data_IF_308706054693
#
_entry.id   IF_308706054693
#
_cell.length_a   1.000
_cell.length_b   1.000
_cell.length_c   1.000
_cell.angle_alpha   90.00
_cell.angle_beta   90.00
_cell.angle_gamma   90.00
#
_symmetry.space_group_name_H-M   'P 1'
#
loop_
_entity.id
_entity.type
_entity.pdbx_description
1 polymer ?
#
# COMPACT_ATOMS: atom_id res chain seq x y z
N UNK A 1 17.39 3.30 -6.82
CA UNK A 1 15.92 2.62 -7.22
C UNK A 1 15.15 3.66 -6.34
N UNK A 2 14.21 3.89 -7.08
CA UNK A 2 13.40 4.79 -6.25
C UNK A 2 11.63 4.46 -7.19
N UNK A 3 10.72 4.98 -6.25
CA UNK A 3 9.69 4.89 -6.65
C UNK A 3 9.06 5.72 -8.01
N UNK A 4 8.22 6.19 -8.48
CA UNK A 4 7.77 6.87 -9.62
C UNK A 4 8.19 8.18 -9.09
N UNK A 5 7.43 8.70 -8.09
CA UNK A 5 7.44 9.61 -7.55
C UNK A 5 8.63 10.75 -7.29
N UNK A 6 9.05 9.85 -6.54
CA UNK A 6 11.14 10.35 -6.30
C UNK A 6 11.64 10.67 -7.89
N UNK A 7 11.55 9.86 -8.90
CA UNK A 7 11.82 10.18 -10.29
C UNK A 7 11.20 11.61 -11.12
N UNK A 8 10.36 12.09 -10.32
CA UNK A 8 9.41 13.18 -10.83
C UNK A 8 9.75 14.41 -9.62
N UNK A 9 10.77 14.36 -8.81
CA UNK A 9 10.81 15.41 -7.70
C UNK A 9 11.49 16.68 -8.55
N UNK A 10 11.02 18.00 -8.84
CA UNK A 10 11.57 18.72 -9.47
C UNK A 10 11.70 20.13 -9.10
N UNK A 11 11.54 21.49 -9.31
CA UNK A 11 11.49 22.81 -9.05
C UNK A 11 10.16 22.99 -8.13
N UNK A 12 8.94 22.33 -8.15
CA UNK A 12 8.22 22.32 -7.58
C UNK A 12 7.61 22.05 -6.33
N UNK A 13 8.62 20.85 -5.88
CA UNK A 13 9.20 20.73 -4.59
C UNK A 13 9.91 21.43 -3.62
N UNK A 14 10.86 21.70 -4.37
CA UNK A 14 11.67 22.56 -4.04
C UNK A 14 11.46 23.90 -3.69
N UNK A 15 10.47 24.74 -4.42
CA UNK A 15 9.97 25.85 -4.05
C UNK A 15 8.93 25.83 -3.06
N UNK A 16 8.33 24.63 -2.98
CA UNK A 16 7.37 24.26 -1.64
C UNK A 16 7.97 24.26 -0.24
N UNK A 17 9.13 23.18 -0.26
CA UNK A 17 10.23 22.92 0.91
C UNK A 17 11.28 24.49 1.08
N UNK A 18 11.30 25.40 0.22
CA UNK A 18 12.18 26.57 0.51
C UNK A 18 10.69 27.44 1.22
N UNK A 19 9.80 27.36 0.37
CA UNK A 19 8.63 28.54 1.21
C UNK A 19 8.56 27.99 2.89
N UNK A 20 8.43 26.67 3.08
CA UNK A 20 8.69 26.42 4.77
C UNK A 20 9.40 27.09 5.04
N UNK A 21 10.83 26.62 5.10
CA UNK A 21 12.05 27.37 5.46
C UNK A 21 11.94 28.69 5.72
N UNK A 22 11.50 29.52 4.47
CA UNK A 22 11.77 30.55 4.56
C UNK A 22 10.63 31.28 5.44
N UNK A 23 9.29 31.10 6.02
CA UNK A 23 8.62 31.36 6.73
C UNK A 23 8.75 31.25 7.95
N UNK A 24 9.57 29.94 8.11
CA UNK A 24 9.95 29.05 9.69
C UNK A 24 8.85 28.38 9.93
N UNK A 25 7.96 28.38 9.47
CA UNK A 25 6.63 27.26 9.76
C UNK A 25 6.61 25.57 9.37
N UNK A 26 7.51 25.56 10.46
CA UNK A 26 7.93 23.93 10.37
C UNK A 26 6.67 23.09 11.05
N UNK A 27 5.75 23.43 11.68
CA UNK A 27 4.73 23.00 12.23
C UNK A 27 3.16 22.97 11.84
N UNK A 28 2.86 21.57 11.37
CA UNK A 28 1.22 21.68 10.69
C UNK A 28 -0.21 22.73 11.72
N UNK A 29 0.27 23.17 12.36
CA UNK A 29 -0.40 23.66 13.05
C UNK A 29 -0.13 24.84 13.76
N UNK A 30 -0.62 25.99 13.94
CA UNK A 30 -0.06 27.34 14.71
C UNK A 30 -0.77 27.55 16.11
N UNK A 31 0.11 28.18 16.64
CA UNK A 31 -0.64 28.19 18.31
C UNK A 31 -1.31 29.58 18.35
N UNK A 32 -0.91 30.35 17.81
CA UNK A 32 -1.29 32.29 17.81
C UNK A 32 -2.38 32.54 16.83
N UNK A 33 -2.69 31.27 16.06
CA UNK A 33 -4.26 31.71 15.09
C UNK A 33 -5.03 31.17 15.49
N UNK A 34 -5.78 32.02 16.09
CA UNK A 34 -6.44 32.06 17.04
C UNK A 34 -8.12 32.07 16.21
N UNK A 35 -8.15 33.46 15.47
CA UNK A 35 -9.00 33.15 14.65
C UNK A 35 -9.21 32.67 12.78
N UNK A 36 -8.29 32.11 12.86
CA UNK A 36 -8.08 31.07 11.57
C UNK A 36 -7.93 31.67 10.28
N UNK A 37 -7.46 33.07 10.43
CA UNK A 37 -7.36 34.12 9.45
C UNK A 37 -6.09 33.47 8.33
N UNK A 38 -5.13 33.11 9.17
CA UNK A 38 -3.69 32.53 8.42
C UNK A 38 -3.74 31.96 7.32
N UNK A 39 -2.99 31.81 6.42
CA UNK A 39 -2.80 30.80 5.14
C UNK A 39 -3.02 29.48 5.82
N UNK A 40 -3.79 28.27 5.11
CA UNK A 40 -3.51 27.09 5.49
C UNK A 40 -1.84 26.46 5.61
N UNK A 41 -1.64 25.94 6.45
CA UNK A 41 -0.29 25.07 6.57
C UNK A 41 -0.11 24.45 5.20
N UNK A 42 1.11 23.97 5.01
CA UNK A 42 1.76 22.72 3.87
C UNK A 42 0.76 21.49 3.84
N UNK A 43 0.73 21.05 4.91
CA UNK A 43 -0.07 19.78 5.05
C UNK A 43 -1.36 19.89 4.75
N UNK A 44 -2.23 21.08 5.33
CA UNK A 44 -3.65 21.43 5.62
C UNK A 44 -4.08 21.32 3.69
N UNK A 45 -2.92 22.72 2.92
CA UNK A 45 -3.47 22.30 1.38
C UNK A 45 -3.22 21.23 1.01
N UNK A 46 -2.10 20.58 1.30
CA UNK A 46 -2.27 18.61 0.96
C UNK A 46 -3.40 17.90 0.85
N UNK A 47 -3.39 17.98 2.09
CA UNK A 47 -5.24 17.12 2.52
C UNK A 47 -6.03 17.94 1.93
N UNK A 48 -6.70 19.04 1.60
CA UNK A 48 -7.31 19.50 0.72
C UNK A 48 -7.22 19.63 -0.99
N UNK A 49 -5.77 19.27 -1.55
CA UNK A 49 -5.76 19.18 -2.83
C UNK A 49 -6.15 17.60 -2.72
N UNK A 50 -5.92 16.62 -2.26
CA UNK A 50 -5.82 15.09 -2.19
C UNK A 50 -7.36 14.83 -1.93
N UNK A 51 -8.40 15.71 -0.93
CA UNK A 51 -9.34 15.27 -0.85
C UNK A 51 -10.36 15.77 -2.26
N UNK A 52 -10.00 17.17 -2.76
CA UNK A 52 -10.33 17.08 -4.56
C UNK A 52 -10.00 16.29 -5.17
N UNK A 53 -8.80 15.98 -5.49
CA UNK A 53 -8.90 15.03 -6.43
C UNK A 53 -9.35 13.08 -6.12
N UNK A 54 -9.67 13.17 -4.98
CA UNK A 54 -10.02 11.72 -4.52
C UNK A 54 -11.45 11.72 -4.06
N UNK A 55 -12.52 13.11 -4.19
CA UNK A 55 -13.80 13.05 -3.81
C UNK A 55 -14.15 12.86 -2.58
N UNK A 56 -13.00 12.36 -1.54
CA UNK A 56 -13.17 12.01 -0.02
C UNK A 56 -13.38 13.59 0.79
N UNK A 57 -14.60 13.19 1.95
CA UNK A 57 -15.05 14.06 3.05
C UNK A 57 -13.41 14.74 3.43
N UNK A 58 -12.79 13.91 4.37
CA UNK A 58 -11.30 14.00 5.28
C UNK A 58 -10.52 13.01 4.17
N UNK A 59 -9.61 13.80 4.91
CA UNK A 59 -8.22 13.50 4.73
C UNK A 59 -7.14 13.72 5.84
N UNK A 60 -6.27 13.06 6.53
CA UNK A 60 -5.61 13.06 7.21
C UNK A 60 -4.20 12.88 7.14
N UNK A 61 -3.03 13.68 6.89
CA UNK A 61 -1.66 13.48 6.73
C UNK A 61 -1.36 13.17 8.05
N UNK A 62 -0.38 11.89 7.93
CA UNK A 62 0.31 11.39 9.10
C UNK A 62 1.71 11.13 8.71
N UNK A 63 2.62 10.57 9.47
CA UNK A 63 3.93 10.38 9.31
C UNK A 63 4.18 9.04 8.30
N UNK A 64 3.66 7.91 8.40
CA UNK A 64 3.50 7.20 7.27
C UNK A 64 2.12 6.34 7.29
N UNK A 65 2.08 5.55 6.64
CA UNK A 65 0.69 4.51 5.76
C UNK A 65 0.85 3.37 6.87
N UNK A 66 1.44 3.41 7.93
CA UNK A 66 1.69 2.12 9.03
C UNK A 66 0.39 2.63 10.01
N UNK A 67 0.95 4.23 10.60
CA UNK A 67 0.29 5.00 11.51
C UNK A 67 -1.09 5.23 10.88
N UNK A 68 -1.57 5.51 9.97
CA UNK A 68 -2.97 5.74 8.80
C UNK A 68 -3.32 4.79 9.56
N UNK A 69 -3.41 3.18 9.02
CA UNK A 69 -4.02 1.80 9.18
C UNK A 69 -4.36 1.86 10.42
N UNK A 70 -3.39 2.35 11.57
CA UNK A 70 -3.36 1.86 13.01
C UNK A 70 -4.41 2.93 13.70
N UNK A 71 -4.00 4.14 13.46
CA UNK A 71 -5.15 4.66 13.87
C UNK A 71 -6.63 4.66 13.20
N UNK A 72 -6.41 4.68 12.17
CA UNK A 72 -7.72 3.96 11.68
C UNK A 72 -8.32 2.93 12.22
N UNK A 73 -7.86 1.81 12.16
CA UNK A 73 -8.27 0.45 12.70
C UNK A 73 -8.97 1.12 14.17
N UNK A 74 -8.14 1.55 14.80
CA UNK A 74 -8.39 1.92 16.45
C UNK A 74 -9.87 3.01 16.23
N UNK A 75 -10.04 3.84 15.39
CA UNK A 75 -10.90 4.94 15.23
C UNK A 75 -12.08 3.89 15.07
N UNK A 76 -12.08 2.89 13.83
CA UNK A 76 -13.11 1.97 13.48
C UNK A 76 -13.92 0.75 14.75
N UNK A 77 -12.87 1.18 15.96
CA UNK A 77 -13.06 0.05 16.93
C UNK A 77 -12.56 -1.26 16.64
N UNK A 78 -11.80 -1.77 16.02
CA UNK A 78 -11.07 -2.48 16.17
C UNK A 78 -9.76 -2.46 17.15
N UNK A 79 -10.13 -3.63 18.04
CA UNK A 79 -9.21 -3.49 19.52
C UNK A 79 -9.07 -5.45 19.56
N UNK A 80 -8.88 -5.45 21.08
CA UNK A 80 -8.58 -6.92 21.84
C UNK A 80 -9.53 -7.58 21.78
N UNK A 81 -9.32 -8.78 21.56
CA UNK A 81 -10.72 -9.82 20.73
C UNK A 81 -11.18 -10.00 19.18
N UNK A 82 -10.53 -8.73 18.92
CA UNK A 82 -11.20 -8.76 16.95
C UNK A 82 -10.29 -9.99 16.56
N UNK A 83 -10.91 -10.35 15.21
CA UNK A 83 -9.95 -10.71 14.16
C UNK A 83 -10.42 -9.60 12.81
N UNK A 84 -8.94 -9.34 12.28
CA UNK A 84 -9.33 -8.83 11.02
C UNK A 84 -8.62 -9.48 9.98
N UNK A 85 -9.34 -10.07 8.68
CA UNK A 85 -8.71 -10.54 7.57
C UNK A 85 -7.96 -9.73 6.85
N UNK A 86 -6.62 -10.45 6.57
CA UNK A 86 -5.27 -9.94 5.27
C UNK A 86 -4.63 -10.70 4.56
N UNK A 87 -4.48 -10.10 3.52
CA UNK A 87 -4.14 -11.26 2.11
C UNK A 87 -2.64 -11.59 2.93
N UNK A 88 -2.38 -13.18 2.58
CA UNK A 88 -0.92 -13.58 2.36
C UNK A 88 0.41 -12.78 1.75
N UNK A 89 0.14 -12.44 0.31
CA UNK A 89 0.86 -11.66 -0.52
C UNK A 89 0.56 -10.01 0.02
N UNK A 90 1.36 -9.28 0.90
CA UNK A 90 1.38 -7.73 1.25
C UNK A 90 2.64 -7.78 2.19
N UNK A 91 2.47 -5.95 1.97
CA UNK A 91 3.47 -5.52 2.77
C UNK A 91 3.60 -5.72 4.24
N UNK A 92 4.33 -6.17 5.76
CA UNK A 92 4.13 -6.56 6.56
C UNK A 92 3.61 -5.79 7.41
N UNK A 93 2.89 -4.20 6.97
CA UNK A 93 2.64 -2.89 7.93
C UNK A 93 1.46 -3.42 7.82
N UNK A 94 0.10 -3.86 7.06
CA UNK A 94 -0.51 -3.97 7.03
C UNK A 94 -0.89 -5.11 8.33
N UNK A 95 -0.47 -6.10 8.17
CA UNK A 95 -0.21 -7.22 9.28
C UNK A 95 0.06 -6.23 10.80
N UNK A 96 0.80 -5.79 10.71
CA UNK A 96 1.55 -4.88 12.02
C UNK A 96 0.43 -3.96 12.92
N UNK A 97 -0.15 -3.17 11.60
CA UNK A 97 -1.21 -2.14 12.48
C UNK A 97 -2.35 -2.93 12.63
N UNK A 98 -2.65 -4.29 12.62
CA UNK A 98 -3.63 -4.61 13.22
C UNK A 98 -3.20 -5.31 14.48
N UNK A 99 -2.04 -5.84 14.21
CA UNK A 99 -1.12 -6.66 15.81
C UNK A 99 -1.32 -5.43 16.89
N UNK A 100 -0.87 -4.33 16.53
CA UNK A 100 -0.51 -3.33 17.45
C UNK A 100 -1.74 -2.68 18.03
N UNK A 101 -3.08 -3.22 17.46
CA UNK A 101 -4.18 -2.81 17.86
C UNK A 101 -4.43 -3.64 19.19
N UNK A 102 -3.89 -4.87 19.35
CA UNK A 102 -4.33 -5.78 19.68
C UNK A 102 -5.13 -6.96 19.47
N UNK A 103 -5.47 -6.56 18.31
CA UNK A 103 -6.53 -7.63 17.38
C UNK A 103 -5.70 -8.41 16.92
N UNK A 104 -6.06 -9.94 15.82
CA UNK A 104 -5.78 -11.33 15.37
C UNK A 104 -5.60 -10.84 13.97
N UNK A 105 -4.28 -10.72 13.46
CA UNK A 105 -4.25 -10.97 12.13
C UNK A 105 -4.55 -12.18 11.66
N UNK A 106 -5.62 -12.82 11.11
CA UNK A 106 -6.13 -13.81 10.34
C UNK A 106 -5.54 -13.85 8.76
N UNK A 107 -4.52 -14.34 8.71
CA UNK A 107 -4.14 -14.30 7.13
C UNK A 107 -5.00 -14.75 5.88
N UNK A 108 -5.24 -14.61 4.79
CA UNK A 108 -6.05 -15.59 3.43
C UNK A 108 -5.45 -15.31 2.10
N UNK A 109 -5.56 -16.15 1.78
CA UNK A 109 -5.36 -16.78 0.44
C UNK A 109 -4.97 -15.49 -0.73
N UNK A 110 -4.70 -15.63 -1.98
CA UNK A 110 -4.59 -14.90 -2.99
C UNK A 110 -4.93 -15.35 -3.79
N UNK A 111 -5.94 -14.83 -5.05
CA UNK A 111 -6.50 -15.19 -5.76
C UNK A 111 -5.15 -14.99 -7.27
N UNK A 112 -5.53 -15.75 -8.87
CA UNK A 112 -4.84 -15.37 -9.49
C UNK A 112 -4.51 -14.01 -10.39
N UNK A 113 -5.00 -12.90 -9.53
CA UNK A 113 -4.80 -11.35 -9.49
C UNK A 113 -3.72 -11.27 -8.38
N UNK A 114 -3.22 -11.80 -7.56
CA UNK A 114 -2.43 -11.65 -6.78
C UNK A 114 -3.15 -11.21 -5.54
N UNK A 115 -4.04 -11.38 -5.27
CA UNK A 115 -5.06 -9.98 -4.83
C UNK A 115 -6.02 -11.22 -3.45
N UNK A 116 -6.64 -10.47 -2.50
CA UNK A 116 -6.91 -10.68 -1.31
C UNK A 116 -8.34 -11.85 -2.02
N UNK A 117 -8.07 -13.15 -1.99
CA UNK A 117 -9.38 -13.93 -2.73
C UNK A 117 -10.81 -13.81 -1.81
N UNK A 118 -11.53 -13.35 -2.54
CA UNK A 118 -13.22 -13.18 -1.41
C UNK A 118 -14.07 -14.49 -1.09
N UNK A 119 -13.61 -15.48 -2.05
CA UNK A 119 -14.06 -17.09 -1.41
C UNK A 119 -13.12 -17.54 -0.22
N UNK A 120 -11.96 -17.04 0.16
CA UNK A 120 -10.96 -17.36 1.00
C UNK A 120 -11.28 -16.68 2.27
N UNK A 121 -11.76 -15.09 1.48
CA UNK A 121 -12.58 -14.24 3.12
C UNK A 121 -13.33 -14.81 3.77
N UNK A 122 -14.48 -15.37 3.00
CA UNK A 122 -15.81 -15.95 3.45
C UNK A 122 -15.62 -16.84 4.03
N UNK A 123 -15.06 -18.07 3.70
CA UNK A 123 -14.55 -19.25 4.16
C UNK A 123 -14.01 -18.46 6.07
N UNK A 124 -12.91 -17.65 6.11
CA UNK A 124 -12.09 -17.56 6.80
C UNK A 124 -13.03 -16.48 8.35
N UNK A 125 -14.36 -15.84 7.89
CA UNK A 125 -15.22 -15.29 8.96
C UNK A 125 -15.11 -16.29 9.56
N UNK A 126 -15.54 -15.48 11.52
CA UNK A 126 -15.31 -16.10 12.32
C UNK A 126 -16.59 -14.76 13.06
N UNK A 127 -17.05 -15.21 14.21
CA UNK A 127 -18.17 -14.08 15.29
C UNK A 127 -17.20 -13.04 15.76
N UNK A 128 -15.29 -13.41 15.45
CA UNK A 128 -14.41 -12.22 16.09
C UNK A 128 -14.14 -11.70 14.85
N UNK A 129 -14.32 -11.94 13.37
CA UNK A 129 -14.23 -10.97 12.80
C UNK A 129 -14.81 -9.72 12.36
N UNK A 130 -14.17 -8.28 12.54
CA UNK A 130 -14.35 -7.43 12.65
C UNK A 130 -14.04 -6.70 11.53
N UNK A 131 -13.04 -6.92 10.38
CA UNK A 131 -12.38 -6.50 9.56
C UNK A 131 -11.86 -7.11 8.70
N UNK A 132 -11.81 -6.57 7.04
CA UNK A 132 -11.16 -7.38 5.62
C UNK A 132 -10.23 -6.24 5.34
N UNK A 133 -9.36 -6.22 5.52
CA UNK A 133 -8.09 -4.99 4.33
C UNK A 133 -8.00 -5.60 3.40
N UNK A 134 -8.39 -4.68 2.66
CA UNK A 134 -8.30 -5.03 1.06
C UNK A 134 -7.03 -4.18 0.47
N UNK A 135 -6.31 -5.64 0.26
CA UNK A 135 -4.81 -4.65 -0.04
C UNK A 135 -4.36 -4.37 -1.56
N UNK A 136 -4.63 -3.40 -2.14
CA UNK A 136 -4.27 -3.25 -3.95
C UNK A 136 -2.50 -3.29 -3.86
N UNK A 137 -2.64 -4.77 -3.87
CA UNK A 137 -1.38 -4.98 -4.03
C UNK A 137 -0.82 -4.68 -5.73
N UNK A 138 0.80 -4.19 -5.73
CA UNK A 138 1.17 -3.90 -6.90
C UNK A 138 0.62 -2.48 -7.95
N UNK A 139 -0.62 -1.54 -7.12
CA UNK A 139 -0.92 -0.91 -7.78
C UNK A 139 -2.07 -1.63 -8.21
N UNK A 140 -2.79 -3.02 -8.51
CA UNK A 140 -3.61 -3.45 -8.93
C UNK A 140 -4.85 -2.67 -7.93
N UNK A 141 -6.54 -2.72 -8.18
CA UNK A 141 -7.33 -2.74 -7.63
C UNK A 141 -7.71 -4.21 -7.14
N UNK A 142 -8.11 -4.41 -6.06
CA UNK A 142 -8.68 -5.21 -5.35
C UNK A 142 -10.39 -5.18 -5.87
N UNK A 143 -10.85 -6.86 -6.14
CA UNK A 143 -12.54 -7.04 -6.23
C UNK A 143 -13.36 -6.41 -5.32
N UNK A 144 -13.57 -5.38 -5.35
CA UNK A 144 -14.26 -4.39 -4.76
C UNK A 144 -15.40 -4.58 -4.71
N UNK A 145 -16.07 -5.24 -5.58
CA UNK A 145 -17.67 -5.33 -5.51
C UNK A 145 -17.68 -6.66 -4.54
N UNK A 146 -17.07 -7.80 -4.64
CA UNK A 146 -17.04 -8.83 -4.08
C UNK A 146 -16.89 -8.80 -2.94
N UNK A 147 -15.48 -7.67 -2.47
CA UNK A 147 -15.10 -7.64 -1.21
C UNK A 147 -16.64 -6.60 -0.12
N UNK A 148 -16.66 -5.62 -1.09
CA UNK A 148 -17.82 -4.70 -0.40
C UNK A 148 -18.93 -5.42 -0.11
N UNK A 149 -19.40 -6.24 -1.36
CA UNK A 149 -20.58 -7.25 -1.24
C UNK A 149 -20.51 -8.28 0.43
N UNK A 150 -19.49 -9.01 0.50
CA UNK A 150 -19.35 -10.56 1.52
C UNK A 150 -19.17 -9.48 2.81
N UNK A 151 -18.22 -8.32 3.20
CA UNK A 151 -18.75 -7.24 4.31
C UNK A 151 -19.59 -7.05 4.68
N UNK A 152 -20.70 -6.11 3.20
CA UNK A 152 -22.05 -5.91 3.93
C UNK A 152 -22.66 -7.07 4.45
N UNK A 153 -22.81 -7.85 3.89
CA UNK A 153 -23.71 -9.56 3.97
C UNK A 153 -23.37 -9.76 5.77
N UNK A 154 -21.98 -9.67 5.93
CA UNK A 154 -21.39 -10.62 7.48
C UNK A 154 -21.24 -9.22 8.50
N UNK A 155 -21.83 -7.73 7.82
CA UNK A 155 -21.49 -6.25 9.06
C UNK A 155 -20.05 -6.20 9.54
N UNK A 156 -19.11 -6.48 8.58
CA UNK A 156 -17.39 -6.40 8.13
C UNK A 156 -17.26 -4.64 7.71
N UNK A 157 -16.52 -4.60 8.24
CA UNK A 157 -15.75 -2.97 7.97
C UNK A 157 -14.76 -3.74 6.66
N UNK A 158 -15.12 -2.99 5.76
CA UNK A 158 -13.58 -3.09 4.33
C UNK A 158 -12.40 -1.59 4.85
N UNK A 159 -11.58 -2.11 5.07
CA UNK A 159 -10.43 -1.59 5.43
C UNK A 159 -10.08 -1.49 3.77
N UNK A 160 -9.00 -0.36 3.54
CA UNK A 160 -8.47 -0.64 2.18
C UNK A 160 -6.94 0.35 2.24
N UNK A 161 -6.27 -0.63 2.35
CA UNK A 161 -4.10 -0.42 2.13
C UNK A 161 -4.00 -0.55 1.09
N UNK A 162 -4.09 1.05 0.43
CA UNK A 162 -3.65 1.80 -0.73
C UNK A 162 -2.24 1.90 -1.59
N UNK A 163 -1.51 1.79 -0.13
CA UNK A 163 0.34 2.02 -0.05
C UNK A 163 1.35 1.64 -1.53
N UNK A 164 0.40 0.80 -2.26
CA UNK A 164 1.04 1.14 -3.65
C UNK A 164 -0.15 1.36 -4.85
N UNK A 165 -1.03 1.64 -4.65
CA UNK A 165 -2.02 2.45 -5.44
C UNK A 165 -2.83 3.65 -5.37
N UNK A 166 -1.43 4.60 -5.18
CA UNK A 166 -2.35 6.26 -5.30
C UNK A 166 -2.32 6.41 -6.23
N UNK A 167 -3.74 7.09 -6.02
CA UNK A 167 -4.41 7.87 -6.99
C UNK A 167 -4.73 6.80 -8.25
N UNK A 168 -4.95 5.32 -7.92
CA UNK A 168 -5.64 4.41 -8.32
C UNK A 168 -6.83 4.15 -8.78
N UNK A 169 -7.98 3.66 -9.46
CA UNK A 169 -9.46 3.85 -9.49
C UNK A 169 -9.70 2.24 -9.71
N UNK A 170 -11.11 1.94 -8.94
CA UNK A 170 -12.05 0.94 -8.98
C UNK A 170 -13.90 1.62 -10.03
N UNK A 171 -13.41 1.41 -11.55
CA UNK A 171 -14.91 1.54 -11.60
C UNK A 171 -15.24 3.40 -12.05
N UNK A 172 -13.87 4.21 -11.80
CA UNK A 172 -13.84 5.38 -12.20
C UNK A 172 -14.27 6.04 -10.76
N UNK A 173 -14.16 5.66 -9.53
CA UNK A 173 -14.29 6.32 -8.46
C UNK A 173 -12.59 5.89 -7.68
N UNK A 174 -12.14 6.97 -6.84
CA UNK A 174 -10.65 6.48 -6.42
C UNK A 174 -10.70 5.62 -5.26
N UNK A 175 -9.68 5.16 -5.43
CA UNK A 175 -9.46 3.32 -4.03
C UNK A 175 -9.28 3.99 -2.67
N UNK A 176 -9.99 3.91 -1.73
CA UNK A 176 -9.17 4.30 -0.42
C UNK A 176 -11.08 4.93 -0.13
N UNK A 177 -11.40 5.13 -0.71
CA UNK A 177 -13.19 5.97 -0.65
C UNK A 177 -14.33 4.50 -0.58
N UNK A 178 -13.57 3.36 -0.64
CA UNK A 178 -14.75 2.35 -0.77
C UNK A 178 -15.21 1.37 0.58
N UNK A 179 -14.55 1.82 1.35
CA UNK A 179 -14.28 0.52 2.53
C UNK A 179 -14.88 2.21 3.79
N UNK A 180 -14.42 1.78 5.02
CA UNK A 180 -14.74 2.33 6.17
C UNK A 180 -13.21 3.64 6.13
N UNK A 181 -12.00 3.41 5.69
CA UNK A 181 -11.43 4.26 5.14
C UNK A 181 -10.12 3.47 4.43
N UNK A 182 -9.45 4.47 3.71
CA UNK A 182 -7.96 3.94 3.11
C UNK A 182 -6.97 4.46 3.65
N UNK A 183 -5.83 3.66 3.22
CA UNK A 183 -4.52 4.25 4.04
C UNK A 183 -3.56 4.64 2.94
N UNK A 184 -2.66 5.67 2.67
CA UNK A 184 -1.78 5.70 1.31
C UNK A 184 -0.11 6.00 2.19
N UNK A 185 1.16 5.30 1.31
CA UNK A 185 2.29 5.82 1.69
C UNK A 185 2.66 6.75 1.05
N UNK A 186 3.51 7.32 1.48
CA UNK A 186 4.11 8.83 0.74
C UNK A 186 6.17 8.31 0.50
N UNK A 187 5.85 7.10 1.16
CA UNK A 187 7.25 6.70 1.21
C UNK A 187 8.34 6.77 -0.09
N UNK A 188 9.53 6.52 0.07
CA UNK A 188 10.28 7.05 -1.51
C UNK A 188 9.77 6.23 -2.69
N UNK A 189 9.53 4.40 -2.14
CA UNK A 189 9.63 3.76 -3.34
C UNK A 189 7.76 3.72 -3.99
N UNK A 190 6.85 4.77 -3.37
CA UNK A 190 5.18 5.13 -3.85
C UNK A 190 5.76 5.87 -5.35
N UNK A 191 4.30 5.70 -6.14
CA UNK A 191 3.88 6.77 -6.99
C UNK A 191 4.00 7.97 -6.87
N UNK A 192 3.70 8.49 -5.75
CA UNK A 192 3.63 9.87 -5.28
C UNK A 192 4.68 9.65 -4.03
N UNK A 193 5.64 10.57 -3.77
CA UNK A 193 5.98 10.42 -2.18
C UNK A 193 6.13 11.83 -1.69
N UNK A 194 6.88 11.93 -0.08
CA UNK A 194 7.41 12.84 0.44
C UNK A 194 8.65 12.33 1.54
N UNK A 195 9.07 11.73 0.93
CA UNK A 195 10.28 10.65 1.67
C UNK A 195 9.81 9.64 2.12
N UNK A 196 8.97 9.78 3.71
CA UNK A 196 8.02 8.93 4.52
C UNK A 196 6.96 9.80 4.80
N UNK A 197 5.56 9.59 4.83
CA UNK A 197 4.38 10.04 5.47
C UNK A 197 3.37 9.00 4.76
N UNK A 198 2.33 9.56 5.16
CA UNK A 198 0.73 8.35 4.78
C UNK A 198 -0.12 9.18 4.78
N UNK A 199 -1.50 9.30 4.56
CA UNK A 199 -3.05 9.20 4.81
C UNK A 199 -3.80 8.87 5.15
N UNK A 200 -4.75 9.28 5.97
CA UNK A 200 -5.89 8.67 6.49
C UNK A 200 -6.84 9.39 5.55
N UNK A 201 -7.79 8.48 4.90
CA UNK A 201 -8.72 8.99 3.73
C UNK A 201 -10.53 8.37 4.21
N UNK A 202 -11.36 9.04 4.97
CA UNK A 202 -12.45 9.08 5.12
C UNK A 202 -13.93 9.74 4.39
N UNK A 203 -14.96 8.99 4.57
CA UNK A 203 -16.31 9.84 4.59
C UNK A 203 -16.67 9.92 5.45
N UNK A 204 -16.40 9.41 6.56
CA UNK A 204 -16.88 9.28 8.25
C UNK A 204 -16.34 10.21 8.86
N UNK A 205 -17.57 11.24 9.70
CA UNK A 205 -17.03 12.10 10.69
C UNK A 205 -16.21 11.94 11.99
N UNK A 206 -17.37 10.62 12.71
CA UNK A 206 -16.75 10.38 13.93
C UNK A 206 -15.08 9.60 13.73
N UNK A 207 -15.19 8.93 12.84
CA UNK A 207 -13.73 7.57 12.40
C UNK A 207 -12.67 9.13 12.42
N UNK A 208 -12.71 9.96 11.70
CA UNK A 208 -12.21 11.26 11.31
C UNK A 208 -11.60 11.85 12.55
N UNK A 209 -12.41 12.36 13.22
CA UNK A 209 -12.28 13.25 14.83
C UNK A 209 -11.69 11.68 15.77
N UNK A 210 -12.01 11.09 15.72
CA UNK A 210 -11.21 9.91 16.33
C UNK A 210 -9.45 9.79 15.96
N UNK A 211 -9.70 9.47 14.82
CA UNK A 211 -8.10 9.41 14.12
C UNK A 211 -7.40 10.14 14.58
N UNK A 212 -7.64 11.59 14.46
CA UNK A 212 -7.22 13.04 14.58
C UNK A 212 -6.68 13.34 15.77
N UNK A 213 -8.03 12.32 16.60
CA UNK A 213 -7.28 12.47 18.13
C UNK A 213 -6.40 11.78 18.90
N UNK A 214 -6.27 10.41 17.91
CA UNK A 214 -5.19 9.74 18.09
C UNK A 214 -3.81 9.88 17.61
N UNK A 215 -3.93 10.90 16.21
CA UNK A 215 -2.65 11.07 15.89
C UNK A 215 -1.98 11.99 16.39
N UNK A 216 -3.02 13.30 17.30
CA UNK A 216 -2.53 14.25 18.03
C UNK A 216 -2.58 14.26 19.03
N UNK A 217 -2.35 13.28 20.17
CA UNK A 217 -2.48 13.59 21.92
C UNK A 217 -4.12 13.61 21.98
N UNK A 218 -4.81 13.44 21.60
CA UNK A 218 -6.52 13.99 21.85
C UNK A 218 -6.81 14.97 21.17
N UNK A 219 -6.54 15.46 20.69
CA UNK A 219 -6.47 17.08 20.54
C UNK A 219 -7.98 17.09 19.38
N UNK A 220 -8.83 17.93 18.99
CA UNK A 220 -9.98 18.46 18.19
C UNK A 220 -9.76 18.39 17.17
N UNK A 221 -9.82 18.26 15.56
CA UNK A 221 -9.16 18.93 14.61
C UNK A 221 -9.13 19.98 14.28
N UNK A 222 -7.90 20.46 13.46
CA UNK A 222 -7.69 22.05 13.34
C UNK A 222 -7.02 22.74 14.64
N UNK A 223 -7.24 22.41 15.46
CA UNK A 223 -7.52 23.03 16.74
C UNK A 223 -7.60 24.78 16.58
N UNK A 224 -8.72 25.23 15.56
CA UNK A 224 -9.31 26.25 15.62
C UNK A 224 -10.15 26.41 16.66
N UNK A 225 -10.52 27.55 17.52
CA UNK A 225 -11.19 27.30 18.42
C UNK A 225 -11.78 26.71 19.47
N UNK A 226 -11.49 25.20 19.56
CA UNK A 226 -11.65 24.19 20.74
C UNK A 226 -10.10 23.09 20.36
N UNK A 227 -9.30 23.22 21.57
CA UNK A 227 -8.44 22.38 20.98
C UNK A 227 -8.43 20.70 21.58
N UNK A 228 -9.36 20.94 22.94
CA UNK A 228 -9.84 19.00 23.33
C UNK A 228 -10.82 18.79 22.25
N UNK A 229 -10.15 17.15 22.39
CA UNK A 229 -10.77 16.54 21.37
C UNK A 229 -11.73 15.17 22.11
N UNK A 230 -12.09 13.99 22.07
CA UNK A 230 -12.49 13.14 22.49
C UNK A 230 -11.22 12.67 23.62
N UNK A 231 -12.10 12.11 24.46
CA UNK A 231 -10.52 11.99 25.76
C UNK A 231 -10.07 10.66 25.61
N UNK A 232 -9.32 10.36 24.75
CA UNK A 232 -8.65 9.45 24.51
C UNK A 232 -7.36 10.01 24.83
N UNK A 233 -6.26 8.63 25.02
CA UNK A 233 -4.70 9.01 24.26
C UNK A 233 -4.34 9.12 23.28
N UNK A 234 -3.97 9.42 22.38
CA UNK A 234 -3.34 9.48 21.34
C UNK A 234 -1.65 9.71 20.84
N UNK A 235 -1.24 9.60 20.65
CA UNK A 235 0.39 9.28 19.85
C UNK A 235 0.88 10.39 19.56
N UNK A 236 1.74 10.55 18.69
CA UNK A 236 2.32 11.47 17.89
C UNK A 236 2.69 11.08 16.65
N UNK A 237 1.62 11.31 15.83
CA UNK A 237 1.57 10.71 14.26
C UNK A 237 1.66 11.70 13.45
N UNK A 238 2.06 12.80 13.79
CA UNK A 238 1.96 13.90 12.51
C UNK A 238 2.54 13.79 11.65
N UNK A 239 2.30 14.17 10.37
CA UNK A 239 2.60 15.15 9.16
C UNK A 239 3.61 16.50 9.62
N UNK A 240 4.86 16.29 9.41
CA UNK A 240 5.43 17.32 9.12
C UNK A 240 5.37 18.21 8.18
N UNK A 241 5.71 19.77 8.02
CA UNK A 241 5.38 20.86 7.08
C UNK A 241 6.36 20.28 5.75
N UNK A 242 7.48 20.28 6.26
CA UNK A 242 8.62 19.67 5.03
C UNK A 242 8.19 18.75 4.57
N UNK A 243 7.23 17.38 4.81
CA UNK A 243 6.97 16.27 4.90
C UNK A 243 5.32 16.73 3.27
N UNK A 244 4.45 17.44 3.80
CA UNK A 244 3.73 18.15 3.79
C UNK A 244 3.75 19.07 2.17
N UNK A 245 5.18 19.94 2.50
CA UNK A 245 5.11 20.54 1.28
C UNK A 245 5.81 19.98 -0.25
N UNK A 246 6.35 18.66 -0.07
CA UNK A 246 6.88 17.82 -1.25
C UNK A 246 5.66 17.04 -1.51
N UNK A 247 4.80 16.54 0.15
CA UNK A 247 3.73 16.11 -0.87
C UNK A 247 2.53 16.73 -1.83
N UNK A 248 2.81 17.85 -1.35
CA UNK A 248 1.74 19.32 -1.81
C UNK A 248 2.07 19.42 -3.73
N UNK A 249 3.89 19.46 -4.01
CA UNK A 249 3.70 19.33 -5.21
C UNK A 249 3.36 18.20 -5.63
N UNK A 250 3.98 17.25 -5.35
CA UNK A 250 3.83 15.73 -6.16
C UNK A 250 1.90 15.52 -6.06
N UNK A 251 1.04 15.39 -5.27
CA UNK A 251 0.02 15.10 -5.62
C UNK A 251 -0.28 15.81 -6.92
N UNK A 252 -0.84 16.98 -7.20
CA UNK A 252 -0.11 17.94 -8.15
C UNK A 252 0.35 17.11 -9.58
N UNK A 253 1.35 16.29 -9.44
CA UNK A 253 1.92 15.60 -10.49
C UNK A 253 1.31 14.04 -10.88
N UNK A 254 0.74 13.56 -9.79
CA UNK A 254 0.09 12.26 -9.78
C UNK A 254 -0.27 11.99 -11.08
N UNK A 255 -1.67 12.48 -11.20
CA UNK A 255 -2.49 12.60 -12.74
C UNK A 255 -1.33 11.85 -13.84
N UNK A 256 -0.55 13.03 -14.02
CA UNK A 256 0.97 13.02 -14.91
C UNK A 256 1.59 11.47 -14.81
N UNK A 257 2.30 11.45 -13.52
CA UNK A 257 2.56 10.48 -13.18
C UNK A 257 1.95 9.05 -13.76
N UNK A 258 0.43 9.04 -13.40
CA UNK A 258 -0.40 7.60 -13.74
C UNK A 258 -0.90 7.59 -15.14
N UNK A 259 -0.80 8.50 -15.91
CA UNK A 259 -1.03 9.06 -17.21
C UNK A 259 0.57 8.07 -18.11
N UNK A 260 1.88 8.56 -17.64
CA UNK A 260 3.24 8.18 -18.07
C UNK A 260 2.65 6.77 -17.61
N UNK A 261 2.80 6.20 -16.86
CA UNK A 261 2.82 4.71 -16.23
C UNK A 261 1.88 3.43 -16.89
N UNK A 262 0.85 4.24 -17.16
CA UNK A 262 -0.27 3.20 -17.80
C UNK A 262 0.23 3.25 -19.38
N UNK A 263 0.50 4.31 -20.13
CA UNK A 263 1.36 4.09 -21.85
C UNK A 263 2.17 3.45 -21.34
N UNK A 264 3.56 3.78 -20.43
CA UNK A 264 4.22 2.19 -20.34
C UNK A 264 3.93 1.17 -20.42
N UNK A 265 3.52 1.00 -19.10
CA UNK A 265 2.64 -0.25 -19.30
C UNK A 265 2.22 -1.09 -20.76
N UNK A 266 1.53 -0.32 -21.23
CA UNK A 266 0.67 -0.74 -22.61
C UNK A 266 1.91 -1.16 -23.53
N UNK A 267 2.56 -0.14 -24.02
CA UNK A 267 3.84 -0.40 -24.78
C UNK A 267 4.60 -1.43 -24.59
N UNK A 268 4.83 -1.29 -23.32
CA UNK A 268 6.10 -2.38 -22.93
C UNK A 268 5.08 -3.83 -22.54
N UNK A 269 3.65 -4.25 -22.34
CA UNK A 269 3.39 -5.57 -22.33
C UNK A 269 2.72 -5.63 -24.38
N UNK A 270 2.60 -5.01 -24.79
CA UNK A 270 2.34 -4.91 -26.01
C UNK A 270 3.75 -5.58 -27.13
N UNK A 271 4.79 -4.99 -26.67
CA UNK A 271 6.21 -5.33 -27.00
C UNK A 271 6.66 -6.48 -26.43
N UNK A 272 6.37 -7.20 -24.98
CA UNK A 272 6.27 -8.84 -25.11
C UNK A 272 5.93 -9.39 -25.46
N UNK A 273 4.37 -9.02 -25.77
CA UNK A 273 3.45 -9.85 -26.39
C UNK A 273 2.78 -11.41 -25.42
N UNK A 274 2.29 -12.54 -26.24
CA UNK A 274 1.62 -13.44 -26.38
C UNK A 274 3.14 -14.60 -25.57
N UNK A 275 3.15 -15.26 -24.75
CA UNK A 275 4.76 -15.99 -24.52
C UNK A 275 4.02 -17.63 -23.98
N UNK A 276 4.64 -18.57 -24.58
CA UNK A 276 4.11 -20.22 -24.54
C UNK A 276 4.37 -20.06 -22.76
N UNK A 277 3.53 -20.92 -22.29
CA UNK A 277 3.46 -21.20 -20.79
C UNK A 277 3.38 -20.17 -19.95
N UNK A 278 3.35 -18.59 -20.27
CA UNK A 278 3.21 -17.34 -19.58
C UNK A 278 2.11 -16.82 -19.54
N UNK A 279 1.74 -16.31 -17.94
CA UNK A 279 0.28 -16.34 -18.30
C UNK A 279 0.30 -14.39 -17.75
N UNK A 280 -0.27 -13.22 -18.34
CA UNK A 280 -0.51 -11.83 -17.52
C UNK A 280 -1.57 -12.25 -16.47
N UNK A 281 -1.06 -11.08 -15.02
CA UNK A 281 -1.72 -11.48 -14.18
C UNK A 281 -3.28 -10.95 -14.47
N UNK A 282 -4.21 -11.14 -14.68
CA UNK A 282 -5.66 -10.59 -14.55
C UNK A 282 -5.95 -9.62 -13.40
N UNK A 283 -6.70 -8.73 -14.16
CA UNK A 283 -7.01 -7.68 -13.32
C UNK A 283 -8.39 -7.23 -13.14
N UNK A 284 -9.00 -6.85 -11.86
CA UNK A 284 -10.07 -6.78 -12.10
C UNK A 284 -10.96 -4.91 -12.84
N UNK A 285 -10.24 -4.38 -12.47
CA UNK A 285 -10.42 -3.28 -13.24
C UNK A 285 -9.06 -3.13 -13.76
N UNK A 286 -8.99 -3.33 -15.38
CA UNK A 286 -7.38 -2.67 -15.95
C UNK A 286 -7.22 -1.38 -16.15
N UNK A 287 -8.43 -0.26 -16.47
CA UNK A 287 -8.38 1.13 -16.13
C UNK A 287 -8.24 1.57 -15.15
N UNK A 288 -8.35 0.93 -13.66
CA UNK A 288 -7.92 1.70 -12.48
C UNK A 288 -6.90 1.25 -12.40
N UNK A 289 -5.75 0.49 -12.69
CA UNK A 289 -4.39 0.23 -12.30
C UNK A 289 -3.68 1.43 -12.04
N UNK A 290 -2.80 1.53 -11.14
CA UNK A 290 -1.58 2.58 -10.83
C UNK A 290 -0.34 1.94 -11.96
N UNK A 291 -0.47 0.72 -12.80
CA UNK A 291 0.51 0.31 -13.62
C UNK A 291 2.26 -0.10 -13.36
N UNK A 292 2.16 0.31 -12.07
CA UNK A 292 3.69 0.84 -11.74
C UNK A 292 4.48 -0.63 -11.87
N UNK A 293 4.13 -1.98 -12.36
CA UNK A 293 4.62 -2.98 -12.07
C UNK A 293 3.41 -3.82 -12.95
N UNK A 294 4.58 -5.12 -14.17
CA UNK A 294 3.92 -5.93 -14.57
C UNK A 294 4.47 -7.05 -14.18
N UNK A 295 2.77 -8.18 -14.22
CA UNK A 295 3.31 -9.32 -13.28
C UNK A 295 3.34 -10.36 -14.44
N UNK A 296 3.65 -11.61 -14.53
CA UNK A 296 3.88 -12.67 -15.43
C UNK A 296 3.63 -13.77 -14.49
N UNK A 297 2.77 -14.53 -14.95
CA UNK A 297 2.81 -15.77 -13.68
C UNK A 297 2.85 -17.16 -14.72
N UNK A 298 3.80 -18.34 -14.45
CA UNK A 298 4.46 -19.14 -15.41
C UNK A 298 3.96 -20.35 -14.96
N UNK A 299 3.65 -21.11 -16.08
CA UNK A 299 3.30 -22.74 -16.04
C UNK A 299 3.34 -23.61 -14.42
N UNK A 300 5.07 -23.00 -14.16
CA UNK A 300 5.75 -24.18 -13.30
C UNK A 300 6.98 -23.14 -12.60
N UNK A 301 6.82 -23.09 -11.36
CA UNK A 301 7.58 -22.59 -10.59
C UNK A 301 9.07 -23.03 -11.15
N UNK A 302 9.85 -23.96 -11.19
CA UNK A 302 10.69 -24.41 -12.06
C UNK A 302 11.08 -23.45 -13.48
N UNK A 303 10.23 -23.38 -14.22
CA UNK A 303 10.60 -22.26 -15.18
C UNK A 303 10.38 -20.64 -14.67
N UNK A 304 9.44 -20.21 -13.92
CA UNK A 304 9.80 -18.69 -13.69
C UNK A 304 10.58 -19.35 -12.45
N UNK A 305 11.68 -19.51 -11.89
CA UNK A 305 13.06 -19.87 -11.01
C UNK A 305 14.35 -19.63 -12.11
N UNK A 306 14.04 -20.37 -13.43
CA UNK A 306 15.35 -20.20 -14.56
C UNK A 306 14.92 -19.36 -14.96
N UNK A 307 13.67 -18.57 -15.71
CA UNK A 307 13.79 -17.11 -16.14
C UNK A 307 14.37 -16.02 -14.88
N UNK A 308 13.58 -16.36 -13.78
CA UNK A 308 14.20 -15.30 -12.78
C UNK A 308 16.17 -15.12 -12.60
N UNK A 309 15.88 -16.54 -12.22
CA UNK A 309 17.79 -16.59 -12.46
C UNK A 309 19.07 -15.80 -13.59
N UNK A 310 17.97 -16.22 -14.33
CA UNK A 310 19.02 -15.52 -16.18
C UNK A 310 18.79 -13.83 -15.84
N UNK A 311 17.34 -13.22 -15.75
CA UNK A 311 17.34 -11.75 -15.60
C UNK A 311 18.14 -11.15 -14.14
N UNK A 312 18.05 -12.12 -13.46
CA UNK A 312 18.78 -11.64 -12.06
C UNK A 312 18.05 -10.98 -11.45
N UNK A 313 16.83 -11.38 -11.11
CA UNK A 313 15.87 -11.04 -10.74
C UNK A 313 15.52 -11.94 -9.36
N UNK A 314 14.24 -12.08 -8.66
CA UNK A 314 13.23 -12.98 -7.89
C UNK A 314 11.84 -13.87 -8.27
N UNK A 315 11.40 -14.87 -8.30
CA UNK A 315 9.77 -15.05 -8.10
C UNK A 315 9.82 -13.97 -6.89
N UNK A 316 7.83 -13.83 -6.96
CA UNK A 316 7.45 -13.13 -5.83
C UNK A 316 7.57 -14.03 -4.58
N UNK A 317 7.65 -15.81 -4.70
CA UNK A 317 7.81 -16.07 -3.17
C UNK A 317 9.00 -15.69 -2.62
N UNK A 318 10.05 -15.27 -3.10
CA UNK A 318 11.20 -14.73 -2.55
C UNK A 318 10.67 -13.38 -1.93
N UNK A 319 10.15 -12.52 -2.11
CA UNK A 319 9.88 -10.87 -2.25
C UNK A 319 9.84 -10.59 -0.40
N UNK A 320 10.82 -10.06 -0.27
CA UNK A 320 10.93 -9.95 1.52
C UNK A 320 10.02 -9.72 2.84
N UNK A 321 9.95 -8.97 2.73
CA UNK A 321 8.28 -8.90 3.76
C UNK A 321 7.23 -8.31 3.09
N UNK A 322 7.24 -9.07 1.88
CA UNK A 322 5.60 -8.83 0.87
C UNK A 322 5.05 -10.12 1.07
N UNK A 323 5.85 -11.18 1.17
CA UNK A 323 5.01 -12.43 1.10
C UNK A 323 5.41 -13.00 2.71
N UNK A 324 4.04 -13.39 3.36
CA UNK A 324 3.83 -14.13 4.67
C UNK A 324 4.49 -14.80 5.27
N UNK A 325 5.33 -16.14 4.26
CA UNK A 325 6.06 -17.09 4.46
C UNK A 325 7.16 -16.43 4.66
N UNK A 326 7.62 -15.53 4.60
CA UNK A 326 9.54 -14.63 4.67
C UNK A 326 9.38 -13.94 6.11
N UNK A 327 8.16 -13.70 6.59
CA UNK A 327 7.89 -13.01 7.82
C UNK A 327 8.29 -13.62 9.22
N UNK A 328 9.51 -13.56 9.92
CA UNK A 328 9.65 -14.49 11.27
C UNK A 328 8.99 -13.95 12.17
N UNK A 329 7.73 -12.73 12.10
CA UNK A 329 6.96 -11.95 13.55
C UNK A 329 5.60 -13.21 13.38
N UNK A 330 5.54 -13.61 12.33
CA UNK A 330 3.87 -14.90 12.34
C UNK A 330 4.54 -16.01 12.57
N UNK A 331 5.66 -16.38 13.47
CA UNK A 331 6.32 -17.51 13.51
C UNK A 331 6.74 -17.18 15.30
N UNK A 332 5.49 -17.12 16.15
CA UNK A 332 6.10 -16.52 17.44
C UNK A 332 6.77 -17.75 17.92
N UNK A 333 6.90 -19.43 17.39
CA UNK A 333 7.85 -20.61 18.05
C UNK A 333 8.80 -19.83 18.30
N UNK A 334 9.22 -19.52 16.59
CA UNK A 334 11.26 -19.47 16.19
C UNK A 334 11.69 -18.34 16.92
N UNK A 335 11.01 -17.71 17.85
CA UNK A 335 11.99 -16.83 19.00
C UNK A 335 12.51 -17.84 19.72
N UNK A 336 13.62 -18.46 19.59
CA UNK A 336 14.11 -18.74 20.39
C UNK A 336 15.56 -18.20 21.68
N UNK A 337 15.19 -18.39 22.62
CA UNK A 337 16.06 -18.39 24.06
C UNK A 337 15.94 -16.75 25.31
N UNK A 338 15.35 -17.22 26.32
CA UNK A 338 15.74 -16.61 27.32
C UNK A 338 16.34 -14.82 27.81
N UNK A 339 15.68 -14.33 27.82
CA UNK A 339 15.42 -13.17 28.35
C UNK A 339 14.85 -11.93 27.90
N UNK A 340 14.44 -12.23 26.88
CA UNK A 340 13.61 -11.42 26.00
C UNK A 340 11.96 -11.46 26.16
N UNK A 341 11.74 -12.65 26.52
CA UNK A 341 9.89 -12.86 26.64
C UNK A 341 9.67 -11.76 27.82
N UNK A 342 10.66 -11.44 28.81
CA UNK A 342 10.22 -10.66 29.80
C UNK A 342 10.08 -9.62 29.63
N UNK A 343 10.23 -8.81 28.38
CA UNK A 343 10.40 -7.50 27.63
C UNK A 343 10.04 -7.35 26.40
N UNK A 344 9.12 -8.56 26.05
CA UNK A 344 8.07 -8.04 25.13
C UNK A 344 7.07 -7.28 24.84
N UNK A 345 6.81 -5.86 24.70
CA UNK A 345 5.67 -5.30 24.78
C UNK A 345 4.43 -6.16 24.18
N UNK A 346 4.79 -6.98 23.20
CA UNK A 346 3.67 -8.20 22.54
C UNK A 346 3.53 -8.88 23.15
N UNK A 347 3.05 -9.06 24.36
CA UNK A 347 1.78 -10.06 24.47
C UNK A 347 0.56 -10.30 24.31
N UNK A 348 0.47 -9.60 22.85
CA UNK A 348 -0.65 -9.07 22.01
C UNK A 348 -0.04 -9.74 20.45
N UNK A 349 1.55 -10.66 20.58
CA UNK A 349 1.58 -11.40 19.36
C UNK A 349 0.35 -11.86 18.89
N UNK A 350 0.65 -12.12 17.65
CA UNK A 350 -0.76 -12.84 16.99
C UNK A 350 -0.23 -14.31 17.27
N UNK A 351 -1.87 -14.57 18.27
CA UNK A 351 -1.95 -16.25 18.42
C UNK A 351 -1.73 -17.07 17.18
N UNK A 352 -2.27 -17.13 15.75
CA UNK A 352 -1.86 -17.78 15.30
C UNK A 352 -0.74 -18.14 14.23
N UNK A 353 -0.01 -18.87 14.17
CA UNK A 353 1.17 -18.85 13.32
C UNK A 353 0.83 -19.31 12.48
N UNK A 354 1.60 -18.80 11.19
CA UNK A 354 1.51 -18.74 9.35
C UNK A 354 3.12 -19.26 9.11
N UNK A 355 3.58 -20.38 9.25
CA UNK A 355 4.72 -21.03 8.54
C UNK A 355 4.55 -20.97 7.11
N UNK A 356 5.42 -21.11 6.66
CA UNK A 356 5.48 -21.43 4.79
C UNK A 356 4.52 -22.89 4.73
N UNK A 357 3.58 -22.89 3.75
CA UNK A 357 2.88 -23.93 3.44
C UNK A 357 1.61 -23.93 4.40
N UNK A 358 1.37 -22.66 4.74
CA UNK A 358 -0.10 -22.27 5.52
C UNK A 358 -1.40 -21.83 4.69
N UNK A 359 -0.48 -21.69 3.51
CA UNK A 359 -1.21 -20.75 2.32
C UNK A 359 -0.96 -21.28 1.51
N UNK A 360 -1.97 -22.64 0.63
CA UNK A 360 -0.85 -23.14 -0.41
C UNK A 360 -1.03 -22.77 -2.16
N UNK A 361 -1.92 -21.66 -2.02
CA UNK A 361 -2.54 -21.01 -3.27
C UNK A 361 -1.28 -20.03 -3.56
N UNK A 362 -1.49 -19.11 -2.57
CA UNK A 362 -0.68 -17.99 -2.52
C UNK A 362 1.13 -18.36 -2.38
N UNK A 363 1.42 -19.50 -1.67
CA UNK A 363 2.65 -20.26 -1.84
C UNK A 363 2.59 -20.55 -3.42
N UNK A 364 1.99 -21.18 -4.03
CA UNK A 364 1.94 -21.62 -5.55
C UNK A 364 1.83 -20.61 -6.50
N UNK A 365 1.12 -19.41 -6.63
CA UNK A 365 1.13 -18.80 -7.09
C UNK A 365 1.90 -17.79 -7.15
N UNK A 366 2.70 -17.35 -5.45
CA UNK A 366 4.20 -16.69 -5.79
C UNK A 366 5.64 -16.77 -6.18
N UNK A 367 5.49 -18.30 -6.32
CA UNK A 367 6.98 -19.55 -6.79
C UNK A 367 6.59 -19.10 -8.35
N UNK A 368 5.91 -19.08 -8.64
CA UNK A 368 6.01 -18.71 -10.23
C UNK A 368 5.15 -17.80 -11.03
N UNK A 369 5.46 -16.77 -10.03
CA UNK A 369 4.81 -14.93 -10.48
C UNK A 369 7.01 -14.46 -10.71
N UNK A 370 6.55 -13.46 -11.54
CA UNK A 370 7.77 -12.65 -12.08
C UNK A 370 6.69 -11.03 -11.75
N UNK A 371 6.99 -9.97 -11.37
CA UNK A 371 7.41 -9.11 -11.49
C UNK A 371 8.42 -8.28 -12.39
N UNK A 372 8.22 -7.35 -13.53
CA UNK A 372 8.92 -6.53 -14.31
C UNK A 372 8.49 -4.76 -13.70
N UNK A 373 9.52 -3.91 -13.22
CA UNK A 373 9.32 -2.99 -13.07
C UNK A 373 8.45 -1.92 -14.45
N UNK A 374 7.71 -1.24 -14.00
CA UNK A 374 7.47 -0.28 -14.97
C UNK A 374 7.79 1.62 -14.36
N UNK A 375 7.27 1.43 -13.59
CA UNK A 375 8.06 2.96 -12.81
C UNK A 375 8.49 2.49 -11.16
N UNK A 376 8.22 0.95 -10.31
CA UNK A 376 8.71 1.24 -9.46
C UNK A 376 9.96 -0.27 -9.52
N UNK A 377 11.01 0.45 -9.52
CA UNK A 377 12.24 -0.43 -9.54
C UNK A 377 12.89 -0.73 -8.04
N UNK A 378 12.30 -2.37 -7.58
CA UNK A 378 12.68 -2.46 -6.00
C UNK A 378 12.91 -3.40 -6.24
N UNK A 379 14.28 -4.36 -5.78
CA UNK A 379 15.19 -5.67 -5.42
C UNK A 379 14.40 -6.42 -4.52
N UNK A 380 13.99 -5.76 -3.62
CA UNK A 380 12.97 -6.12 -2.34
C UNK A 380 11.47 -6.83 -2.32
N UNK A 381 10.69 -5.83 -3.32
CA UNK A 381 9.67 -6.47 -3.85
C UNK A 381 9.39 -7.43 -4.80
N UNK A 382 10.93 -7.32 -5.76
CA UNK A 382 11.11 -8.56 -6.96
C UNK A 382 11.09 -7.69 -8.28
N UNK A 383 10.46 -6.52 -8.10
CA UNK A 383 10.65 -6.10 -9.51
C UNK A 383 11.67 -5.13 -9.85
N UNK A 384 12.85 -5.59 -9.89
CA UNK A 384 14.33 -4.97 -10.05
C UNK A 384 14.50 -4.49 -11.95
N UNK A 385 13.74 -5.65 -12.21
CA UNK A 385 13.98 -5.82 -14.15
C UNK A 385 13.20 -5.32 -14.96
N UNK A 386 13.07 -4.39 -15.72
CA UNK A 386 12.00 -3.69 -16.58
C UNK A 386 12.45 -2.28 -16.93
N UNK A 387 11.44 -1.50 -16.68
CA UNK A 387 11.56 -0.11 -17.13
C UNK A 387 11.20 0.78 -16.03
N UNK A 388 11.43 2.23 -15.97
CA UNK A 388 10.96 3.08 -15.30
C UNK A 388 9.76 4.28 -16.14
N UNK A 389 9.24 5.10 -15.10
CA UNK A 389 8.35 5.96 -15.38
C UNK A 389 8.97 6.77 -16.55
N UNK A 390 10.31 7.20 -16.14
CA UNK A 390 11.22 8.16 -17.65
C UNK A 390 11.81 7.27 -18.91
N UNK A 391 11.36 6.06 -18.27
CA UNK A 391 11.95 5.16 -20.23
C UNK A 391 11.12 5.58 -21.28
N UNK A 392 12.04 6.06 -22.40
CA UNK A 392 11.91 6.26 -23.79
C UNK A 392 11.44 4.56 -24.35
N UNK A 393 11.23 4.76 -25.52
CA UNK A 393 10.28 3.89 -26.98
C UNK A 393 11.99 2.57 -26.59
N UNK A 394 12.86 2.83 -26.78
CA UNK A 394 14.09 2.22 -27.48
C UNK A 394 14.31 0.99 -25.66
N UNK A 395 14.04 1.83 -24.68
CA UNK A 395 14.29 1.22 -23.46
C UNK A 395 13.45 -0.10 -23.23
N UNK A 396 12.07 0.65 -23.40
CA UNK A 396 11.11 0.16 -23.18
C UNK A 396 11.09 -1.26 -24.22
N UNK A 397 11.33 -1.35 -25.53
CA UNK A 397 11.26 -2.62 -26.63
C UNK A 397 12.54 -3.04 -26.07
N UNK A 398 13.82 -2.65 -25.82
CA UNK A 398 15.23 -3.47 -25.12
C UNK A 398 15.00 -4.62 -24.43
N UNK A 399 13.50 -3.67 -23.03
CA UNK A 399 13.58 -4.80 -21.81
C UNK A 399 12.13 -5.91 -22.53
N UNK A 400 11.72 -5.47 -23.70
CA UNK A 400 10.73 -6.36 -23.79
C UNK A 400 11.51 -7.74 -24.48
N UNK A 401 12.63 -7.10 -25.15
CA UNK A 401 12.84 -8.04 -25.96
C UNK A 401 14.07 -8.96 -25.25
N UNK A 402 14.07 -8.56 -24.19
CA UNK A 402 15.44 -9.21 -23.25
C UNK A 402 14.37 -10.03 -22.31
N UNK A 403 13.56 -9.73 -21.70
CA UNK A 403 12.48 -10.75 -21.51
C UNK A 403 12.27 -11.78 -22.21
N UNK A 404 11.38 -11.54 -23.54
CA UNK A 404 10.89 -12.27 -24.06
C UNK A 404 11.83 -13.36 -24.50
N UNK A 405 13.11 -13.57 -24.68
CA UNK A 405 14.17 -14.16 -25.12
C UNK A 405 14.57 -15.16 -24.25
N UNK A 406 14.98 -14.24 -23.10
CA UNK A 406 14.83 -15.02 -21.51
C UNK A 406 13.95 -16.21 -21.35
N UNK A 407 12.54 -15.91 -21.54
CA UNK A 407 11.32 -16.86 -21.90
C UNK A 407 11.15 -17.78 -22.31
N UNK A 408 11.67 -17.33 -23.61
CA UNK A 408 11.31 -18.35 -24.96
C UNK A 408 13.18 -19.31 -24.55
N UNK A 409 13.87 -19.27 -24.39
CA UNK A 409 14.92 -19.87 -24.18
C UNK A 409 15.00 -20.85 -22.88
N UNK A 410 14.61 -20.51 -22.06
CA UNK A 410 14.42 -21.02 -20.80
C UNK A 410 12.86 -22.31 -20.93
N UNK A 411 11.85 -21.76 -21.66
CA UNK A 411 10.90 -22.94 -22.57
C UNK A 411 11.60 -23.83 -23.62
N UNK A 412 12.56 -23.25 -24.02
CA UNK A 412 13.73 -24.45 -25.01
C UNK A 412 14.38 -25.67 -24.05
N UNK A 413 14.84 -24.69 -22.80
CA UNK A 413 15.69 -25.83 -21.92
C UNK A 413 15.22 -26.89 -20.99
N UNK A 414 13.50 -26.82 -21.04
CA UNK A 414 12.51 -27.33 -20.42
C UNK A 414 11.84 -28.64 -21.16
N UNK A 415 12.22 -28.51 -23.03
CA UNK A 415 11.40 -29.11 -23.86
C UNK A 415 12.72 -30.64 -23.92
#
# INVERSE_FOLDING_TARGET
MTGPGVSRIGPEEEAEVLNVLRERELSRYRFDDHDGSAPLSKVARFEQEFRTLTGARHCLGMNSCTSALFAGLLAAGVGPGDEVIVPGYTFIASIAAVAHTGAEPVLAEVDESLLLDPADVAARITARTKAVIAVHMLGAPCDLDALDALTREHGLLLVEDCAQAGGGTYHGRHLGGFGRFGAFSLNVFKTFTAGDGGVLLTDDDDLYETAFALHDHGAAPLRVGVTEGPPLFGLNLRMHELTGAVALAQVRKLPDILRTLRANRDKFADAIGDLPGVTRRPLHDPDGDCATVLVYTFASAAMAGEVAARLGTITLSRSGKHNYANMSQLRPDRLTSTASETRRPDRAAPRRSYPPGSLPRTDDLLSRSIALSVGVVDSYLGSKVGIDVTAEDDAIEAAARLFKTTVEDAAKAAS
#
